data_IF_804704080291
#
_entry.id   IF_804704080291
#
_cell.length_a   1.000
_cell.length_b   1.000
_cell.length_c   1.000
_cell.angle_alpha   90.00
_cell.angle_beta   90.00
_cell.angle_gamma   90.00
#
_symmetry.space_group_name_H-M   'P 1'
#
loop_
_entity.id
_entity.type
_entity.pdbx_description
1 polymer ?
#
# COMPACT_ATOMS: atom_id res chain seq x y z
N UNK A 1 -7.32 24.36 8.99
CA UNK A 1 -7.39 23.45 7.98
C UNK A 1 -5.99 22.54 8.01
N UNK A 2 -6.60 21.20 7.89
CA UNK A 2 -5.56 20.23 7.61
C UNK A 2 -4.46 20.02 6.48
N UNK A 3 -3.27 20.50 6.43
CA UNK A 3 -2.51 20.84 4.96
C UNK A 3 -1.92 18.80 4.93
N UNK A 4 -2.17 18.95 3.44
CA UNK A 4 -2.12 17.59 3.07
C UNK A 4 0.07 18.24 2.40
N UNK A 5 0.42 17.25 2.77
CA UNK A 5 1.79 17.81 2.13
C UNK A 5 2.14 16.46 1.11
N UNK A 6 2.78 16.45 -0.72
CA UNK A 6 3.01 15.76 -1.19
C UNK A 6 4.40 15.66 -1.16
N UNK A 7 5.10 14.03 -0.96
CA UNK A 7 4.71 12.71 -1.55
C UNK A 7 3.65 12.32 -0.01
N UNK A 8 2.62 11.85 -0.13
CA UNK A 8 2.16 11.35 0.98
C UNK A 8 2.56 9.92 1.64
N UNK A 9 3.18 9.32 0.87
CA UNK A 9 3.90 7.96 1.35
C UNK A 9 5.05 8.50 0.50
N UNK A 10 6.34 8.41 1.34
CA UNK A 10 7.66 8.86 0.45
C UNK A 10 8.17 7.72 -0.16
N UNK A 11 9.36 7.74 -0.88
CA UNK A 11 9.72 6.34 -1.24
C UNK A 11 9.37 5.45 -2.48
N UNK A 12 9.72 4.39 -2.48
CA UNK A 12 8.64 3.11 -3.50
C UNK A 12 7.71 2.61 -3.49
N UNK A 13 6.21 3.75 -3.67
CA UNK A 13 5.03 3.04 -3.67
C UNK A 13 4.47 3.76 -5.33
N UNK A 14 4.39 3.08 -5.86
CA UNK A 14 4.05 3.13 -7.45
C UNK A 14 2.49 2.31 -7.46
N UNK A 15 2.33 2.40 -8.15
CA UNK A 15 0.63 2.04 -8.52
C UNK A 15 -0.41 1.98 -7.09
N UNK A 16 -0.69 2.83 -6.85
CA UNK A 16 -1.28 3.19 -5.63
C UNK A 16 -3.18 2.99 -5.56
N UNK A 17 -3.36 2.28 -4.98
CA UNK A 17 -5.04 2.09 -4.86
C UNK A 17 -5.33 1.99 -3.06
N UNK A 18 -6.23 3.16 -3.56
CA UNK A 18 -7.33 3.83 -1.90
C UNK A 18 -8.78 3.06 -1.74
N UNK A 19 -8.95 2.89 -0.40
CA UNK A 19 -10.10 2.61 -0.21
C UNK A 19 -10.11 3.50 1.27
N UNK A 20 -11.76 3.66 1.29
CA UNK A 20 -12.26 4.13 3.00
C UNK A 20 -13.28 3.45 3.48
N UNK A 21 -13.16 3.01 4.51
CA UNK A 21 -14.19 1.94 5.53
C UNK A 21 -14.40 3.32 6.33
N UNK A 22 -15.92 3.78 6.63
CA UNK A 22 -16.70 4.76 7.76
C UNK A 22 -15.23 5.52 7.92
N UNK A 23 -14.31 5.55 8.94
CA UNK A 23 -13.27 7.23 8.55
C UNK A 23 -11.84 6.28 9.13
N UNK A 24 -11.69 4.97 8.14
CA UNK A 24 -10.25 4.31 8.05
C UNK A 24 -9.81 4.46 6.56
N UNK A 25 -8.57 4.49 6.41
CA UNK A 25 -8.25 4.71 5.31
C UNK A 25 -7.18 3.65 4.52
N UNK A 26 -7.70 3.17 3.83
CA UNK A 26 -6.33 1.99 3.49
C UNK A 26 -5.57 1.95 2.12
N UNK A 27 -4.38 2.35 1.92
CA UNK A 27 -3.79 2.01 0.77
C UNK A 27 -2.52 0.91 0.14
N UNK A 28 -2.92 0.12 -0.61
CA UNK A 28 -2.57 -0.67 -1.56
C UNK A 28 -1.20 -0.70 -2.04
N UNK A 29 -0.19 -0.57 -2.44
CA UNK A 29 1.27 -0.30 -3.31
C UNK A 29 1.84 -1.77 -3.83
N UNK A 30 1.70 -1.79 -4.94
CA UNK A 30 2.73 -3.15 -5.79
C UNK A 30 4.29 -2.86 -5.16
N UNK A 31 4.95 -3.76 -5.25
CA UNK A 31 6.27 -4.06 -4.93
C UNK A 31 6.71 -4.61 -6.18
N UNK A 32 6.08 -4.73 -7.50
CA UNK A 32 6.27 -5.64 -8.52
C UNK A 32 6.47 -7.18 -8.66
N UNK A 33 7.79 -7.08 -9.14
CA UNK A 33 8.91 -8.55 -8.73
C UNK A 33 9.07 -8.82 -7.40
N UNK A 34 9.30 -8.15 -6.47
CA UNK A 34 9.77 -8.30 -5.22
C UNK A 34 8.77 -9.24 -4.22
N UNK A 35 9.54 -10.22 -3.38
CA UNK A 35 8.73 -11.27 -2.77
C UNK A 35 8.59 -10.17 -1.15
N UNK A 36 7.14 -10.46 -1.03
CA UNK A 36 6.17 -9.51 -0.23
C UNK A 36 6.08 -8.36 -1.41
N UNK A 37 4.41 -8.70 -1.71
CA UNK A 37 4.16 -8.34 -3.01
C UNK A 37 3.26 -7.10 -3.17
N UNK A 38 2.85 -6.53 -1.94
CA UNK A 38 1.29 -5.62 -1.76
C UNK A 38 2.13 -4.88 -0.28
N UNK A 39 2.01 -3.77 -0.23
CA UNK A 39 2.48 -3.17 1.35
C UNK A 39 0.62 -2.63 1.62
N UNK A 40 0.58 -2.84 2.72
CA UNK A 40 -1.29 -1.93 3.23
C UNK A 40 -0.55 -0.93 4.10
N UNK A 41 -0.75 0.27 4.01
CA UNK A 41 -0.71 1.83 4.71
C UNK A 41 -2.18 2.12 5.18
N UNK A 42 -2.10 2.75 6.55
CA UNK A 42 -3.33 2.67 6.79
C UNK A 42 -3.41 4.28 7.33
N UNK A 43 -4.66 5.07 7.12
CA UNK A 43 -4.62 6.45 8.04
C UNK A 43 -6.07 6.67 8.54
N UNK A 44 -6.40 7.43 9.52
CA UNK A 44 -7.93 7.95 9.81
C UNK A 44 -7.86 9.93 8.99
N UNK A 45 -6.67 10.39 8.77
CA UNK A 45 -6.41 11.94 8.31
C UNK A 45 -6.05 12.19 7.01
N UNK A 46 -5.72 11.15 6.44
CA UNK A 46 -5.41 11.09 5.09
C UNK A 46 -3.97 11.88 5.00
N UNK A 47 -3.32 11.96 5.54
CA UNK A 47 -2.04 12.77 6.09
C UNK A 47 -0.74 11.85 6.82
N UNK A 48 -1.39 11.10 7.55
CA UNK A 48 -0.31 10.35 8.42
C UNK A 48 -0.39 8.82 8.00
N UNK A 49 0.79 8.49 7.22
CA UNK A 49 0.05 7.20 7.01
C UNK A 49 1.47 5.90 7.99
N UNK A 50 0.58 5.10 8.42
CA UNK A 50 1.20 3.93 9.15
C UNK A 50 1.29 2.85 7.97
N UNK A 51 2.52 1.67 7.81
CA UNK A 51 2.48 1.02 7.47
C UNK A 51 1.98 -0.17 8.29
N UNK A 52 1.44 -1.01 7.89
CA UNK A 52 0.36 -2.58 8.81
C UNK A 52 0.74 -3.41 8.38
N UNK A 53 1.03 -4.16 7.03
CA UNK A 53 1.50 -5.59 6.88
C UNK A 53 1.94 -4.91 5.46
N UNK A 54 2.37 -6.73 4.75
CA UNK A 54 2.68 -7.38 3.73
C UNK A 54 1.87 -8.18 3.31
N UNK A 55 1.21 -8.19 2.50
CA UNK A 55 0.56 -8.94 1.71
C UNK A 55 1.20 -10.51 0.66
N UNK A 56 0.64 -11.30 0.53
CA UNK A 56 1.68 -12.18 -0.05
C UNK A 56 2.64 -12.85 0.14
N UNK A 57 3.14 -12.88 1.39
CA UNK A 57 4.08 -13.40 1.97
C UNK A 57 4.44 -14.61 2.06
N UNK A 58 3.71 -15.85 1.86
CA UNK A 58 3.59 -17.18 1.54
C UNK A 58 3.88 -17.42 0.08
N UNK A 59 4.70 -18.63 -0.30
CA UNK A 59 4.98 -18.56 -1.33
C UNK A 59 4.19 -19.41 -2.32
N UNK A 60 4.18 -19.51 -3.40
CA UNK A 60 2.71 -20.28 -3.82
C UNK A 60 1.11 -19.60 -4.11
N UNK A 61 1.07 -18.52 -3.31
CA UNK A 61 -0.17 -17.92 -3.59
C UNK A 61 -0.48 -16.89 -4.73
N UNK A 62 1.23 -17.50 -5.67
CA UNK A 62 0.88 -16.48 -7.02
C UNK A 62 1.94 -16.95 -8.17
N UNK A 63 1.15 -17.09 -9.21
CA UNK A 63 2.28 -17.53 -10.27
C UNK A 63 2.95 -16.17 -10.52
N UNK A 64 4.21 -16.20 -11.33
CA UNK A 64 4.92 -15.32 -11.96
C UNK A 64 5.83 -16.20 -13.05
N UNK A 65 5.40 -17.45 -13.57
CA UNK A 65 5.95 -18.03 -14.69
C UNK A 65 4.98 -17.28 -16.00
N UNK A 66 6.32 -16.60 -16.74
CA UNK A 66 5.34 -15.86 -17.98
C UNK A 66 5.50 -16.98 -18.96
N UNK A 67 4.03 -17.63 -19.44
CA UNK A 67 3.99 -18.22 -20.39
C UNK A 67 4.95 -17.78 -21.71
#
# INVERSE_FOLDING_TARGET
MVQITSPILAGFHPALAIIMVEKDYSIATSTFAWFTKVLIHHSKDLRNWKFITWLLTKQGKVNFSYK
#
